data_IF_714018010982
#
_entry.id   IF_714018010982
#
_cell.length_a   1.000
_cell.length_b   1.000
_cell.length_c   1.000
_cell.angle_alpha   90.00
_cell.angle_beta   90.00
_cell.angle_gamma   90.00
#
_symmetry.space_group_name_H-M   'P 1'
#
loop_
_entity.id
_entity.type
_entity.pdbx_description
1 polymer ?
#
# COMPACT_ATOMS: atom_id res chain seq x y z
N UNK A 1 28.28 42.58 53.99
CA UNK A 1 27.38 42.97 53.67
C UNK A 1 26.79 42.70 52.04
N UNK A 2 25.81 42.26 51.90
CA UNK A 2 25.45 41.85 50.39
C UNK A 2 24.45 43.05 49.72
N UNK A 3 24.75 43.77 48.96
CA UNK A 3 23.88 44.78 48.30
C UNK A 3 22.77 44.33 47.80
N UNK A 4 21.57 45.43 48.02
CA UNK A 4 20.50 45.28 47.88
C UNK A 4 19.76 45.26 46.35
N UNK A 5 20.51 45.38 45.69
CA UNK A 5 20.34 45.64 43.93
C UNK A 5 21.16 44.09 43.62
N UNK A 6 21.49 43.63 44.09
CA UNK A 6 21.92 41.58 43.68
C UNK A 6 20.52 41.06 43.90
N UNK A 7 19.89 41.03 45.22
CA UNK A 7 18.93 40.39 45.51
C UNK A 7 17.46 40.97 44.48
N UNK A 8 17.50 41.88 43.91
CA UNK A 8 16.07 42.60 43.29
C UNK A 8 16.83 41.87 41.77
N UNK A 9 17.93 41.60 41.41
CA UNK A 9 17.88 41.42 39.84
C UNK A 9 17.64 39.92 40.29
N UNK A 10 18.34 39.25 41.15
CA UNK A 10 18.32 37.64 41.09
C UNK A 10 16.59 37.14 41.35
N UNK A 11 15.65 37.65 42.12
CA UNK A 11 14.30 37.97 42.43
C UNK A 11 13.67 37.93 40.75
N UNK A 12 13.97 38.98 40.00
CA UNK A 12 13.18 39.33 38.86
C UNK A 12 13.59 38.48 37.60
N UNK A 13 14.81 38.03 37.73
CA UNK A 13 15.13 36.93 36.93
C UNK A 13 14.47 35.86 37.51
N UNK A 14 14.34 35.12 38.61
CA UNK A 14 13.26 34.07 38.95
C UNK A 14 12.06 34.01 38.41
N UNK A 15 11.24 35.45 38.87
CA UNK A 15 9.94 35.32 38.01
C UNK A 15 9.72 35.86 36.37
N UNK A 16 10.93 35.80 35.92
CA UNK A 16 10.98 35.73 34.29
C UNK A 16 11.05 34.27 34.10
N UNK A 17 11.36 33.51 34.98
CA UNK A 17 11.61 31.73 34.22
C UNK A 17 10.26 31.29 34.83
N UNK A 18 9.61 32.09 35.31
CA UNK A 18 7.85 31.26 36.30
C UNK A 18 7.46 31.35 34.78
N UNK A 19 7.15 31.89 33.89
CA UNK A 19 6.30 33.13 32.88
C UNK A 19 6.17 31.80 31.73
N UNK A 20 6.90 30.83 31.42
CA UNK A 20 6.93 29.84 30.24
C UNK A 20 5.88 29.08 30.42
N UNK A 21 5.67 28.45 31.96
CA UNK A 21 5.33 27.28 32.42
C UNK A 21 3.80 27.30 32.55
N UNK A 22 3.21 28.49 32.92
CA UNK A 22 1.87 28.80 32.70
C UNK A 22 1.18 28.80 31.29
N UNK A 23 1.78 28.90 30.68
CA UNK A 23 1.27 28.91 28.84
C UNK A 23 0.73 27.72 28.45
N UNK A 24 1.13 26.61 28.66
CA UNK A 24 0.97 25.14 28.90
C UNK A 24 -0.13 24.29 28.77
N UNK A 25 -1.12 25.17 30.15
CA UNK A 25 -1.94 24.21 30.74
C UNK A 25 -3.22 24.81 30.18
N UNK A 26 -3.70 25.36 29.05
CA UNK A 26 -4.84 26.09 28.40
C UNK A 26 -5.24 25.56 27.64
N UNK A 27 -4.47 24.43 26.46
CA UNK A 27 -5.26 23.63 25.42
C UNK A 27 -5.51 22.61 25.69
N UNK A 28 -6.31 22.05 27.08
CA UNK A 28 -7.26 20.84 26.81
C UNK A 28 -8.03 21.61 26.23
N UNK A 29 -8.76 21.23 24.94
CA UNK A 29 -9.30 20.52 24.18
C UNK A 29 -10.43 19.77 24.64
N UNK A 30 -11.40 20.31 24.84
CA UNK A 30 -12.26 20.08 25.98
C UNK A 30 -13.39 19.77 24.55
N UNK A 31 -13.10 18.08 24.14
CA UNK A 31 -13.94 17.20 23.34
C UNK A 31 -14.90 16.48 24.10
N UNK A 32 -14.61 16.37 25.38
CA UNK A 32 -15.79 16.07 26.55
C UNK A 32 -16.84 16.73 26.07
N UNK A 33 -17.69 16.79 25.71
CA UNK A 33 -19.22 16.83 25.84
C UNK A 33 -19.54 16.57 27.48
N UNK A 34 -20.07 17.73 28.27
CA UNK A 34 -20.54 17.31 29.63
C UNK A 34 -22.01 16.54 29.32
N UNK A 35 -21.76 15.61 30.22
CA UNK A 35 -23.23 14.62 30.37
C UNK A 35 -24.32 15.37 30.77
N UNK A 36 -25.25 15.15 29.76
CA UNK A 36 -26.49 16.14 30.47
C UNK A 36 -27.23 15.28 29.75
N UNK A 37 -27.73 13.99 30.65
CA UNK A 37 -29.38 13.38 29.80
C UNK A 37 -30.02 14.24 28.82
N UNK A 38 -30.45 13.97 27.85
CA UNK A 38 -30.80 14.42 26.65
C UNK A 38 -31.56 13.49 26.04
N UNK A 39 -32.60 13.90 25.74
CA UNK A 39 -33.84 13.04 24.73
C UNK A 39 -33.09 12.82 23.46
N UNK A 40 -33.27 11.14 23.06
CA UNK A 40 -32.51 11.32 22.15
C UNK A 40 -32.93 11.40 20.56
N UNK A 41 -34.24 12.15 20.10
CA UNK A 41 -34.60 12.80 19.34
C UNK A 41 -33.91 14.22 18.89
N UNK A 42 -33.44 15.28 20.48
CA UNK A 42 -33.09 16.03 20.61
C UNK A 42 -31.54 16.00 19.84
N UNK A 43 -30.80 15.17 21.11
CA UNK A 43 -29.49 15.16 19.87
C UNK A 43 -29.06 14.54 18.90
N UNK A 44 -30.12 13.80 18.43
CA UNK A 44 -30.15 13.49 17.04
C UNK A 44 -30.12 14.46 16.07
N UNK A 45 -31.34 15.59 16.08
CA UNK A 45 -31.44 16.71 15.61
C UNK A 45 -30.52 17.84 15.86
N UNK A 46 -29.76 17.90 16.79
CA UNK A 46 -28.77 19.00 17.28
C UNK A 46 -27.93 18.60 15.83
N UNK A 47 -27.03 17.42 16.29
CA UNK A 47 -26.00 16.63 15.37
C UNK A 47 -26.45 16.83 13.92
N UNK A 48 -27.92 16.43 13.24
CA UNK A 48 -27.92 16.49 11.83
C UNK A 48 -27.75 18.24 11.70
N UNK A 49 -28.59 18.91 12.58
CA UNK A 49 -28.15 20.16 12.43
C UNK A 49 -27.17 20.94 12.57
N UNK A 50 -25.90 20.50 13.38
CA UNK A 50 -24.24 20.89 12.71
C UNK A 50 -23.68 20.02 11.28
N UNK A 51 -24.16 19.25 11.15
CA UNK A 51 -23.90 18.16 10.11
C UNK A 51 -24.20 19.36 8.76
N UNK A 52 -25.74 19.86 8.51
CA UNK A 52 -26.43 20.75 7.94
C UNK A 52 -25.26 22.15 7.25
N UNK A 53 -25.00 22.28 9.04
CA UNK A 53 -24.23 23.66 8.85
C UNK A 53 -22.39 23.40 8.93
N UNK A 54 -22.11 22.39 7.89
CA UNK A 54 -20.93 21.87 7.77
C UNK A 54 -20.03 21.95 8.99
N UNK A 55 -20.17 21.70 10.18
CA UNK A 55 -19.44 21.49 11.22
C UNK A 55 -19.55 19.99 11.89
N UNK A 56 -18.64 19.48 10.85
CA UNK A 56 -18.43 18.55 10.67
C UNK A 56 -18.07 17.26 11.83
N UNK A 57 -16.89 17.75 12.30
CA UNK A 57 -16.60 17.55 13.32
C UNK A 57 -17.37 17.59 14.70
N UNK A 58 -18.11 18.42 14.99
CA UNK A 58 -19.45 18.94 16.12
C UNK A 58 -20.35 18.08 15.62
N UNK A 59 -20.38 17.81 14.56
CA UNK A 59 -21.82 16.76 14.21
C UNK A 59 -20.98 15.35 14.53
N UNK A 60 -20.31 15.08 14.49
CA UNK A 60 -20.06 13.56 14.67
C UNK A 60 -19.24 13.43 16.06
N UNK A 61 -19.21 14.09 16.74
CA UNK A 61 -19.23 14.05 18.13
C UNK A 61 -20.64 14.28 18.71
N UNK A 62 -21.55 14.69 18.04
CA UNK A 62 -22.72 14.24 18.50
C UNK A 62 -23.46 13.48 18.50
N UNK A 63 -23.27 13.23 17.32
CA UNK A 63 -23.47 11.83 16.89
C UNK A 63 -23.21 10.34 17.86
N UNK A 64 -21.56 10.42 17.73
CA UNK A 64 -20.83 9.47 19.49
C UNK A 64 -22.02 9.65 20.63
N UNK A 65 -22.28 11.07 21.12
CA UNK A 65 -22.93 11.50 22.32
C UNK A 65 -24.64 10.68 21.90
N UNK A 66 -25.12 10.41 20.68
CA UNK A 66 -26.02 9.57 20.76
C UNK A 66 -26.14 8.29 20.83
N UNK A 67 -25.11 7.78 20.24
CA UNK A 67 -24.20 6.36 20.79
C UNK A 67 -23.94 6.65 21.92
N UNK A 68 -23.68 6.64 22.71
CA UNK A 68 -23.22 6.76 24.00
C UNK A 68 -24.37 6.67 25.36
N UNK A 69 -24.90 8.02 24.84
CA UNK A 69 -26.29 7.92 25.67
C UNK A 69 -27.63 7.01 26.11
N UNK A 70 -27.93 6.10 24.60
CA UNK A 70 -28.54 5.77 23.95
C UNK A 70 -28.33 4.59 22.83
N UNK A 71 -27.22 3.69 23.53
CA UNK A 71 -26.89 2.80 22.72
C UNK A 71 -27.80 1.59 22.48
N UNK A 72 -28.62 1.36 22.54
CA UNK A 72 -30.30 0.24 22.47
C UNK A 72 -31.14 0.80 21.07
N UNK A 73 -30.94 2.18 21.05
CA UNK A 73 -32.14 3.17 20.37
C UNK A 73 -32.06 2.57 18.94
N UNK A 74 -32.83 2.62 17.96
CA UNK A 74 -32.58 2.40 16.77
C UNK A 74 -32.34 3.90 16.17
N UNK A 75 -32.32 4.96 16.92
CA UNK A 75 -31.18 5.90 16.70
C UNK A 75 -29.77 5.90 16.75
N UNK A 76 -29.25 4.87 17.51
CA UNK A 76 -27.48 4.87 17.95
C UNK A 76 -26.94 3.97 16.59
N UNK A 77 -27.66 3.13 15.86
CA UNK A 77 -27.58 2.41 14.84
C UNK A 77 -27.00 3.63 13.43
N UNK A 78 -28.34 4.45 13.08
CA UNK A 78 -27.95 5.79 12.39
C UNK A 78 -27.03 6.62 12.90
N UNK A 79 -27.22 7.19 14.22
CA UNK A 79 -26.23 8.13 14.56
C UNK A 79 -24.53 7.54 14.06
N UNK A 80 -24.03 6.12 14.57
CA UNK A 80 -22.96 5.40 14.22
C UNK A 80 -22.55 5.97 13.03
N UNK A 81 -23.03 5.34 11.80
CA UNK A 81 -22.87 5.65 10.60
C UNK A 81 -23.26 7.07 9.90
N UNK A 82 -23.87 8.37 10.69
CA UNK A 82 -23.43 9.54 10.59
C UNK A 82 -22.64 10.01 11.20
N UNK A 83 -22.06 9.47 12.02
CA UNK A 83 -20.75 9.86 12.99
C UNK A 83 -19.95 9.49 11.78
N UNK A 84 -19.52 8.62 11.24
CA UNK A 84 -18.77 8.41 10.66
C UNK A 84 -18.70 8.87 8.99
N UNK A 85 -19.68 9.41 8.51
CA UNK A 85 -19.92 9.97 7.62
C UNK A 85 -19.50 11.84 7.73
N UNK A 86 -20.00 12.06 9.30
CA UNK A 86 -19.38 12.95 9.62
C UNK A 86 -18.07 13.62 9.60
N UNK A 87 -16.97 12.52 10.28
CA UNK A 87 -15.75 12.74 10.10
C UNK A 87 -14.84 12.07 9.08
N UNK A 88 -15.87 11.78 7.83
CA UNK A 88 -15.23 11.72 6.30
C UNK A 88 -15.23 13.44 5.68
N UNK A 89 -16.29 13.68 5.97
CA UNK A 89 -16.70 14.99 5.45
C UNK A 89 -15.70 16.27 5.93
N UNK A 90 -15.50 15.91 7.25
CA UNK A 90 -14.17 16.74 8.32
C UNK A 90 -12.72 16.55 7.53
N UNK A 91 -12.43 15.18 7.02
CA UNK A 91 -11.22 15.17 6.51
C UNK A 91 -10.22 14.24 7.61
N UNK A 92 -11.38 13.78 8.70
CA UNK A 92 -11.12 13.04 10.28
C UNK A 92 -10.60 11.50 9.69
N UNK A 93 -10.47 10.99 8.37
CA UNK A 93 -10.16 9.82 8.15
C UNK A 93 -10.02 8.43 9.20
N UNK A 94 -9.25 8.94 9.99
CA UNK A 94 -8.83 7.85 11.43
C UNK A 94 -10.26 7.66 12.29
N UNK A 95 -10.37 8.89 12.05
CA UNK A 95 -12.06 8.18 13.32
C UNK A 95 -12.98 8.29 12.41
N UNK A 96 -13.35 8.47 10.99
CA UNK A 96 -14.28 8.22 10.25
C UNK A 96 -14.40 6.26 10.11
N UNK A 97 -13.00 6.00 10.20
CA UNK A 97 -12.45 4.19 9.66
C UNK A 97 -12.95 3.70 11.29
N UNK A 98 -12.59 4.37 12.31
CA UNK A 98 -12.85 3.65 13.59
C UNK A 98 -14.10 3.30 13.98
N UNK A 99 -14.87 4.37 13.67
CA UNK A 99 -16.69 4.67 13.62
C UNK A 99 -17.39 3.58 12.90
N UNK A 100 -16.77 3.51 11.40
CA UNK A 100 -17.37 2.68 10.26
C UNK A 100 -17.20 1.26 10.68
N UNK A 101 -15.70 0.22 11.50
CA UNK A 101 -15.61 -0.64 11.84
C UNK A 101 -16.01 -0.91 13.19
N UNK A 102 -16.47 0.06 14.03
CA UNK A 102 -17.33 -0.28 15.38
C UNK A 102 -18.27 -0.64 14.51
N UNK A 103 -18.99 0.36 13.87
CA UNK A 103 -20.49 -0.19 13.12
C UNK A 103 -20.45 -1.64 12.28
N UNK A 104 -19.29 -2.20 12.05
CA UNK A 104 -19.47 -2.85 10.85
C UNK A 104 -19.36 -4.16 12.64
N UNK A 105 -18.58 -4.01 13.14
CA UNK A 105 -18.16 -5.22 14.04
C UNK A 105 -19.46 -5.29 15.07
N UNK A 106 -20.12 -4.39 15.45
CA UNK A 106 -21.54 -4.33 16.38
C UNK A 106 -22.95 -5.01 15.14
N UNK A 107 -22.95 -4.55 14.11
CA UNK A 107 -23.97 -4.80 12.95
C UNK A 107 -23.52 -5.42 11.99
N UNK A 108 -23.08 -6.59 11.86
CA UNK A 108 -22.25 -7.15 10.49
C UNK A 108 -23.47 -7.41 9.21
N UNK A 109 -24.86 -7.55 9.87
CA UNK A 109 -25.69 -8.23 9.24
C UNK A 109 -26.55 -6.68 8.42
N UNK A 110 -25.94 -5.60 8.66
CA UNK A 110 -27.15 -4.69 8.71
C UNK A 110 -27.28 -4.03 7.19
N UNK A 111 -28.49 -3.68 6.94
CA UNK A 111 -28.68 -3.05 5.12
C UNK A 111 -27.55 -2.23 5.02
N UNK A 112 -26.96 -1.17 5.84
CA UNK A 112 -26.23 0.20 5.43
C UNK A 112 -24.75 -0.43 6.06
N UNK A 113 -24.47 -1.56 6.10
CA UNK A 113 -23.42 -2.18 6.53
C UNK A 113 -22.44 -2.17 5.31
N UNK A 114 -23.05 -2.42 3.78
CA UNK A 114 -22.25 -1.88 2.44
C UNK A 114 -21.89 -0.27 2.58
N UNK A 115 -22.48 0.34 3.15
CA UNK A 115 -22.24 1.77 3.17
C UNK A 115 -21.11 1.81 4.16
N UNK A 116 -20.80 1.60 4.98
CA UNK A 116 -19.93 1.85 6.11
C UNK A 116 -18.25 0.87 5.39
N UNK A 117 -18.49 -0.18 4.59
CA UNK A 117 -17.19 -0.40 4.07
C UNK A 117 -16.89 0.18 3.00
N UNK A 118 -17.83 1.10 2.15
CA UNK A 118 -17.12 1.66 1.73
C UNK A 118 -17.29 2.94 1.95
N UNK A 119 -17.34 4.03 3.12
CA UNK A 119 -16.63 4.70 4.02
C UNK A 119 -15.29 4.26 4.42
N UNK A 120 -14.83 3.45 4.62
CA UNK A 120 -13.42 2.71 5.31
C UNK A 120 -12.95 3.25 3.60
N UNK A 121 -13.22 2.42 2.37
CA UNK A 121 -12.59 2.40 1.26
C UNK A 121 -12.34 3.84 0.96
N UNK A 122 -13.17 4.62 1.17
CA UNK A 122 -13.33 6.14 0.78
C UNK A 122 -12.32 6.75 1.98
N UNK A 123 -12.24 6.96 2.63
CA UNK A 123 -11.09 6.97 3.94
C UNK A 123 -9.51 7.16 3.32
N UNK A 124 -9.44 5.69 2.75
CA UNK A 124 -8.20 5.41 2.71
C UNK A 124 -7.88 6.18 0.98
N UNK A 125 -9.29 6.13 -0.01
CA UNK A 125 -8.54 6.68 -1.85
C UNK A 125 -8.37 7.59 -1.16
N UNK A 126 -9.19 9.06 -0.43
CA UNK A 126 -8.63 9.83 -0.77
C UNK A 126 -7.70 10.41 0.55
N UNK A 127 -7.06 9.48 1.18
CA UNK A 127 -5.55 9.97 1.76
C UNK A 127 -4.33 9.24 0.43
N UNK A 128 -4.82 9.10 -0.56
CA UNK A 128 -3.54 8.50 -1.54
C UNK A 128 -2.82 10.34 -2.06
N UNK A 129 -1.33 9.55 -1.95
CA UNK A 129 -0.20 10.51 -2.25
C UNK A 129 0.06 10.35 -3.78
N UNK A 130 1.00 11.36 -4.14
CA UNK A 130 1.60 11.08 -5.15
C UNK A 130 2.94 9.86 -5.58
N UNK A 131 2.91 9.02 -6.67
CA UNK A 131 3.48 7.86 -6.73
C UNK A 131 4.75 8.30 -6.28
N UNK A 132 5.64 8.90 -5.93
CA UNK A 132 7.07 9.44 -5.39
C UNK A 132 6.95 8.69 -4.41
N UNK A 133 5.64 8.81 -3.52
CA UNK A 133 5.57 8.47 -1.83
C UNK A 133 5.50 7.19 -2.15
N UNK A 134 5.38 6.89 -0.42
CA UNK A 134 4.93 5.40 0.31
C UNK A 134 3.67 4.87 -0.19
N UNK A 135 3.50 3.40 -0.62
CA UNK A 135 2.06 3.22 -1.47
C UNK A 135 1.40 2.23 -0.23
N UNK A 136 1.71 2.48 1.00
CA UNK A 136 1.02 2.10 2.16
C UNK A 136 -0.13 2.09 1.72
N UNK A 137 -1.05 3.43 1.81
CA UNK A 137 -2.24 3.90 2.12
C UNK A 137 -3.13 3.75 0.86
N UNK A 138 -2.19 3.67 -0.33
CA UNK A 138 -2.90 3.11 -1.60
C UNK A 138 -3.10 1.95 -1.95
N UNK A 139 -2.07 0.80 -1.27
CA UNK A 139 -3.27 -0.66 -0.70
C UNK A 139 -3.71 -1.07 0.21
N UNK A 140 -3.98 -0.26 1.00
CA UNK A 140 -5.18 -0.06 2.26
C UNK A 140 -6.15 0.36 1.84
N UNK A 141 -6.48 1.26 0.36
CA UNK A 141 -7.61 1.56 -0.16
C UNK A 141 -8.13 0.43 -1.22
N UNK A 142 -7.04 -0.20 -2.04
CA UNK A 142 -7.05 -1.55 -3.03
C UNK A 142 -7.71 -2.30 -2.07
N UNK A 143 -7.25 -2.91 -0.99
CA UNK A 143 -7.85 -4.17 -0.12
C UNK A 143 -9.18 -3.80 0.43
N UNK A 144 -9.55 -2.32 1.04
CA UNK A 144 -10.65 -1.88 1.31
C UNK A 144 -11.89 -2.02 0.38
N UNK A 145 -11.50 -1.86 -0.68
CA UNK A 145 -12.18 -1.53 -1.92
C UNK A 145 -12.76 -2.97 -3.02
N UNK A 146 -11.37 -3.68 -2.83
CA UNK A 146 -11.53 -4.96 -2.83
C UNK A 146 -12.59 -6.25 -1.81
N UNK A 147 -12.59 -5.86 -0.48
CA UNK A 147 -13.40 -6.41 0.45
C UNK A 147 -14.76 -6.10 0.37
N UNK A 148 -15.14 -4.88 0.00
CA UNK A 148 -16.79 -4.43 -0.32
C UNK A 148 -17.01 -5.17 -1.30
N UNK A 149 -16.65 -4.91 -2.45
CA UNK A 149 -16.81 -5.98 -3.83
C UNK A 149 -17.02 -7.10 -3.33
N UNK A 150 -16.22 -7.87 -2.39
CA UNK A 150 -16.39 -9.14 -2.81
C UNK A 150 -17.50 -9.40 -1.64
N UNK A 151 -17.82 -8.46 -0.49
CA UNK A 151 -18.74 -8.97 0.34
C UNK A 151 -20.46 -8.46 -0.13
N UNK A 152 -20.35 -7.38 -1.00
CA UNK A 152 -21.11 -7.09 -1.52
C UNK A 152 -21.50 -6.57 -2.58
N UNK A 153 -21.06 -7.59 -3.55
CA UNK A 153 -20.74 -7.54 -5.11
C UNK A 153 -22.01 -6.36 -6.02
N UNK A 154 -23.33 -6.94 -5.59
CA UNK A 154 -24.63 -6.43 -6.18
C UNK A 154 -25.20 -4.94 -5.59
N UNK A 155 -24.00 -3.96 -4.47
CA UNK A 155 -24.35 -2.85 -4.27
C UNK A 155 -23.88 -1.69 -4.51
N UNK A 156 -24.82 -0.43 -4.93
CA UNK A 156 -24.54 0.55 -5.38
C UNK A 156 -23.28 1.08 -5.61
N UNK A 157 -22.73 0.78 -3.95
CA UNK A 157 -20.85 0.95 -4.16
C UNK A 157 -20.31 0.26 -4.41
N UNK A 158 -20.36 -0.67 -4.92
CA UNK A 158 -19.38 -2.04 -5.71
C UNK A 158 -19.42 -1.64 -6.92
N UNK A 159 -20.26 -0.97 -7.82
CA UNK A 159 -20.04 -0.15 -8.88
C UNK A 159 -19.06 0.87 -8.66
N UNK A 160 -18.95 1.93 -8.09
CA UNK A 160 -18.09 2.68 -7.87
C UNK A 160 -16.85 2.54 -7.40
N UNK A 161 -16.80 1.64 -6.74
CA UNK A 161 -15.65 0.75 -6.09
C UNK A 161 -14.62 0.29 -6.84
N UNK A 162 -15.31 -0.21 -8.90
CA UNK A 162 -14.80 -0.93 -9.52
C UNK A 162 -13.70 0.10 -10.04
N UNK A 163 -14.66 1.38 -10.09
CA UNK A 163 -13.94 2.15 -10.93
C UNK A 163 -12.73 3.05 -10.12
N UNK A 164 -12.85 2.99 -8.78
CA UNK A 164 -11.81 3.62 -7.92
C UNK A 164 -10.88 2.34 -7.94
N UNK A 165 -11.14 0.98 -8.39
CA UNK A 165 -9.98 0.10 -8.46
C UNK A 165 -8.79 0.47 -9.69
N UNK A 166 -9.79 0.37 -10.51
CA UNK A 166 -9.21 0.84 -11.70
C UNK A 166 -7.55 2.23 -11.10
N UNK A 167 -8.51 3.18 -11.01
CA UNK A 167 -7.68 4.00 -10.71
C UNK A 167 -6.61 4.21 -9.29
N UNK A 168 -6.88 3.47 -8.60
CA UNK A 168 -6.40 2.63 -7.36
C UNK A 168 -4.69 1.87 -8.00
N UNK A 169 -5.24 1.26 -9.03
CA UNK A 169 -4.16 0.15 -9.80
C UNK A 169 -3.41 0.79 -10.92
N UNK A 170 -3.62 2.00 -11.51
CA UNK A 170 -2.75 2.55 -12.50
C UNK A 170 -2.23 3.86 -11.51
N UNK A 171 -2.30 4.14 -10.04
CA UNK A 171 -1.83 4.84 -9.52
C UNK A 171 -0.46 3.95 -8.78
N UNK A 172 -0.85 2.54 -8.38
CA UNK A 172 0.61 1.58 -8.59
C UNK A 172 1.24 0.99 -9.15
N UNK A 173 1.00 0.75 -10.34
CA UNK A 173 1.45 1.06 -12.00
C UNK A 173 2.40 1.95 -12.12
N UNK A 174 2.08 3.20 -11.72
CA UNK A 174 2.93 4.19 -12.26
C UNK A 174 4.13 4.16 -11.25
N UNK A 175 3.91 4.30 -9.88
CA UNK A 175 5.28 3.46 -9.08
C UNK A 175 5.92 2.75 -9.38
N UNK A 176 5.55 1.39 -9.46
CA UNK A 176 6.21 0.70 -10.45
C UNK A 176 7.27 1.06 -11.73
N UNK A 177 6.60 1.93 -12.52
CA UNK A 177 7.16 2.32 -13.85
C UNK A 177 8.07 3.26 -13.06
N UNK A 178 7.73 4.25 -12.14
CA UNK A 178 8.94 4.93 -11.93
C UNK A 178 10.17 4.68 -11.38
N UNK A 179 9.74 3.59 -10.45
CA UNK A 179 11.09 2.33 -9.63
C UNK A 179 12.14 1.83 -10.85
N UNK A 180 11.20 1.28 -12.26
CA UNK A 180 11.83 0.84 -13.53
C UNK A 180 12.58 1.87 -14.37
N UNK A 181 12.07 3.32 -14.38
CA UNK A 181 12.63 4.36 -14.75
C UNK A 181 14.06 4.55 -14.24
N UNK A 182 14.00 4.68 -13.21
CA UNK A 182 15.07 4.77 -11.77
C UNK A 182 16.56 3.59 -12.52
N UNK A 183 16.10 2.71 -12.40
CA UNK A 183 16.63 1.72 -12.46
C UNK A 183 17.27 1.84 -13.97
N UNK A 184 16.25 1.57 -15.08
CA UNK A 184 16.84 1.84 -16.69
C UNK A 184 17.95 3.43 -16.54
N UNK A 185 17.40 3.93 -15.79
CA UNK A 185 18.39 5.63 -16.12
C UNK A 185 20.37 5.26 -15.51
N UNK A 186 20.02 4.00 -14.56
CA UNK A 186 21.00 4.07 -13.97
C UNK A 186 21.65 2.33 -14.44
N UNK A 187 21.18 2.42 -16.10
CA UNK A 187 21.85 0.71 -17.07
C UNK A 187 21.37 -0.61 -15.81
N UNK A 188 21.05 -0.44 -14.49
CA UNK A 188 20.21 -1.63 -14.29
C UNK A 188 18.77 -2.46 -14.89
N UNK A 189 19.43 -3.04 -16.22
CA UNK A 189 18.27 -3.54 -16.52
C UNK A 189 17.31 -4.56 -16.12
N UNK A 190 18.15 -5.93 -15.10
CA UNK A 190 17.58 -6.58 -14.76
C UNK A 190 17.17 -5.98 -13.41
N UNK A 191 16.97 -5.55 -12.72
CA UNK A 191 15.99 -4.62 -11.69
C UNK A 191 14.72 -3.77 -12.45
N UNK A 192 15.01 -3.01 -13.31
CA UNK A 192 14.66 -2.46 -14.44
C UNK A 192 13.24 -3.45 -15.17
N UNK A 193 13.80 -4.23 -15.60
CA UNK A 193 12.92 -5.20 -16.02
C UNK A 193 12.12 -6.16 -15.18
N UNK A 194 12.49 -6.17 -13.80
CA UNK A 194 11.68 -6.77 -13.12
C UNK A 194 10.35 -5.84 -11.93
N UNK A 195 10.85 -4.56 -12.55
CA UNK A 195 9.85 -3.50 -12.17
C UNK A 195 8.73 -3.55 -13.15
N UNK A 196 9.18 -3.14 -14.48
CA UNK A 196 8.34 -2.94 -15.98
C UNK A 196 7.27 -4.77 -15.62
N UNK A 197 7.72 -5.61 -15.25
CA UNK A 197 7.55 -6.79 -15.37
C UNK A 197 6.14 -6.89 -14.40
N UNK A 198 6.05 -6.54 -13.65
CA UNK A 198 5.66 -6.16 -12.31
C UNK A 198 4.25 -5.40 -12.69
N UNK A 199 4.29 -4.68 -13.64
CA UNK A 199 3.15 -4.12 -14.39
C UNK A 199 1.97 -5.01 -15.47
N UNK A 200 2.98 -5.11 -16.46
CA UNK A 200 2.52 -6.02 -17.19
C UNK A 200 1.93 -7.56 -16.35
N UNK A 201 2.49 -7.86 -15.26
CA UNK A 201 1.69 -9.05 -14.53
C UNK A 201 0.73 -8.46 -13.40
N UNK A 202 0.57 -7.49 -12.75
CA UNK A 202 -0.58 -7.10 -11.51
C UNK A 202 -1.50 -5.85 -12.27
N UNK A 203 -0.99 -5.10 -13.21
CA UNK A 203 -1.65 -4.18 -13.71
C UNK A 203 -2.13 -4.10 -15.28
N UNK A 204 -2.34 -5.28 -15.85
CA UNK A 204 -2.56 -5.70 -17.07
C UNK A 204 -3.40 -4.49 -17.94
N UNK A 205 -4.49 -3.90 -17.23
CA UNK A 205 -5.67 -2.79 -17.47
C UNK A 205 -5.22 -1.65 -17.39
N UNK A 206 -4.25 -0.95 -16.81
CA UNK A 206 -3.74 0.66 -16.91
C UNK A 206 -3.23 0.93 -17.74
N UNK A 207 -2.69 2.11 -17.70
CA UNK A 207 -2.73 3.12 -18.90
C UNK A 207 -1.16 3.02 -18.97
N UNK A 208 -0.46 2.88 -17.90
CA UNK A 208 0.81 2.37 -17.91
C UNK A 208 1.78 0.82 -18.82
N UNK A 209 0.80 -0.13 -19.12
CA UNK A 209 0.92 -1.29 -19.70
C UNK A 209 1.51 -0.90 -21.03
N UNK A 210 1.16 -0.21 -21.87
CA UNK A 210 1.83 -0.15 -23.27
C UNK A 210 3.47 0.11 -23.21
N UNK A 211 3.49 1.35 -22.31
CA UNK A 211 5.06 1.66 -22.02
C UNK A 211 5.83 0.83 -21.29
N UNK A 212 5.39 -0.18 -20.07
CA UNK A 212 6.26 -1.22 -19.45
C UNK A 212 6.20 -2.52 -20.59
N UNK A 213 5.45 -2.79 -21.58
CA UNK A 213 5.72 -3.75 -22.61
C UNK A 213 7.14 -3.38 -23.55
N UNK A 214 6.91 -1.78 -23.73
CA UNK A 214 7.94 -1.39 -24.78
C UNK A 214 9.53 -1.33 -23.72
N UNK A 215 9.19 -0.98 -22.37
CA UNK A 215 10.73 -1.08 -21.53
C UNK A 215 10.93 -2.16 -21.54
N UNK A 216 10.35 -3.26 -21.31
CA UNK A 216 10.98 -4.78 -21.28
C UNK A 216 11.32 -5.25 -22.51
N UNK A 217 10.96 -4.82 -24.09
CA UNK A 217 11.86 -4.73 -24.83
C UNK A 217 12.98 -4.25 -24.84
N UNK A 218 13.28 -3.29 -24.44
CA UNK A 218 14.87 -2.18 -24.14
C UNK A 218 15.48 -2.87 -23.47
N UNK A 219 14.89 -3.12 -21.89
CA UNK A 219 15.93 -3.66 -21.20
C UNK A 219 16.18 -5.68 -21.81
N UNK A 220 15.36 -6.20 -21.91
CA UNK A 220 15.58 -7.45 -22.15
C UNK A 220 16.79 -7.38 -23.34
N UNK A 221 16.59 -6.90 -24.76
CA UNK A 221 17.55 -6.37 -25.74
C UNK A 221 19.00 -6.23 -25.23
N UNK A 222 19.18 -5.13 -24.24
CA UNK A 222 20.61 -4.43 -22.91
C UNK A 222 20.81 -5.73 -22.42
N UNK A 223 20.03 -6.74 -21.93
CA UNK A 223 20.32 -8.26 -21.53
C UNK A 223 20.75 -9.00 -22.09
N UNK A 224 20.73 -9.29 -23.45
CA UNK A 224 21.34 -10.01 -24.42
C UNK A 224 19.89 -11.02 -24.63
N UNK A 225 18.79 -10.89 -23.80
CA UNK A 225 17.82 -12.05 -23.92
C UNK A 225 16.57 -11.72 -24.76
N UNK A 226 16.74 -11.80 -26.20
CA UNK A 226 16.16 -11.25 -26.86
C UNK A 226 15.01 -12.22 -27.26
N UNK A 227 14.59 -13.30 -27.01
CA UNK A 227 13.25 -14.26 -27.15
C UNK A 227 12.39 -14.03 -26.02
N UNK A 228 12.21 -13.24 -24.70
CA UNK A 228 12.09 -12.03 -24.02
C UNK A 228 11.40 -11.08 -24.64
N UNK A 229 12.24 -10.40 -24.94
CA UNK A 229 12.15 -8.98 -26.13
C UNK A 229 10.78 -9.06 -27.20
N UNK A 230 11.39 -10.10 -27.86
CA UNK A 230 10.04 -11.00 -29.16
C UNK A 230 9.09 -11.22 -28.56
N UNK A 231 8.96 -11.77 -27.03
CA UNK A 231 7.62 -12.02 -26.80
C UNK A 231 6.69 -11.10 -26.25
N UNK A 232 7.46 -9.55 -25.46
CA UNK A 232 6.97 -8.44 -24.96
C UNK A 232 6.48 -7.74 -25.87
N UNK A 233 6.96 -7.69 -26.88
CA UNK A 233 6.84 -6.83 -28.28
C UNK A 233 5.49 -7.51 -29.32
N UNK A 234 5.47 -8.68 -29.38
CA UNK A 234 4.18 -9.35 -29.84
C UNK A 234 3.07 -9.37 -28.49
N UNK A 235 3.12 -9.13 -27.82
CA UNK A 235 1.90 -8.70 -26.75
C UNK A 235 1.48 -7.37 -26.93
N UNK A 236 2.50 -6.41 -27.26
CA UNK A 236 2.16 -5.17 -27.80
C UNK A 236 1.45 -4.72 -28.78
N UNK A 237 1.89 -5.49 -29.86
CA UNK A 237 1.52 -5.61 -31.07
C UNK A 237 0.38 -5.66 -31.38
N UNK A 238 0.12 -7.42 -30.54
CA UNK A 238 -1.22 -7.73 -30.60
C UNK A 238 -2.61 -6.96 -29.63
N UNK A 239 -1.94 -6.21 -28.82
CA UNK A 239 -2.64 -5.50 -27.78
C UNK A 239 -3.01 -4.20 -28.10
N UNK A 240 -1.69 -3.41 -28.23
CA UNK A 240 -2.15 -2.04 -28.70
C UNK A 240 -1.35 -1.53 -30.19
N UNK A 241 -1.62 -1.97 -31.08
CA UNK A 241 -1.78 -1.50 -32.42
C UNK A 241 -1.60 -0.69 -32.50
N UNK A 242 -0.50 0.24 -33.40
CA UNK A 242 -0.58 1.74 -33.68
C UNK A 242 -0.05 2.72 -32.59
N UNK A 243 -0.12 1.90 -31.42
CA UNK A 243 0.61 2.84 -30.61
C UNK A 243 1.86 3.67 -30.79
N UNK A 244 2.21 4.56 -30.20
CA UNK A 244 3.50 4.92 -29.85
C UNK A 244 4.71 4.28 -29.74
N UNK A 245 4.35 3.51 -28.47
CA UNK A 245 5.16 2.35 -27.91
C UNK A 245 5.40 0.90 -28.69
N UNK A 246 4.34 0.88 -29.18
CA UNK A 246 4.52 -0.27 -30.58
C UNK A 246 5.63 -0.33 -31.81
N UNK A 247 5.48 1.32 -31.94
CA UNK A 247 5.77 1.66 -33.12
C UNK A 247 7.22 1.84 -32.53
N UNK A 248 8.12 2.32 -31.41
CA UNK A 248 9.44 2.21 -30.78
C UNK A 248 10.28 0.83 -30.79
N UNK A 249 9.12 0.02 -30.33
CA UNK A 249 9.48 -1.13 -29.86
C UNK A 249 9.58 -2.27 -31.33
N UNK A 250 8.85 -1.89 -31.95
CA UNK A 250 9.04 -2.60 -33.69
C UNK A 250 10.54 -1.43 -34.17
N UNK A 251 10.48 -0.45 -34.02
CA UNK A 251 11.87 0.06 -34.13
C UNK A 251 13.18 -0.62 -33.78
N UNK A 252 13.21 -0.84 -32.67
CA UNK A 252 14.24 -1.30 -31.86
C UNK A 252 14.48 -2.60 -32.61
N UNK A 253 13.36 -3.34 -32.60
CA UNK A 253 13.70 -4.85 -32.76
C UNK A 253 14.02 -4.81 -34.25
N UNK A 254 14.05 -4.29 -35.31
CA UNK A 254 14.86 -3.98 -36.29
C UNK A 254 16.24 -3.80 -36.51
N UNK A 255 16.53 -2.73 -35.44
CA UNK A 255 18.01 -2.06 -35.56
C UNK A 255 18.81 -3.47 -34.76
N UNK A 256 18.41 -4.90 -33.81
CA UNK A 256 18.89 -5.32 -33.25
C UNK A 256 18.03 -6.59 -34.36
N UNK A 257 18.99 -7.05 -35.43
CA UNK A 257 18.31 -8.29 -36.54
C UNK A 257 18.90 -9.64 -35.12
N UNK A 258 18.11 -10.70 -35.72
CA UNK A 258 18.59 -11.91 -35.35
C UNK A 258 19.77 -12.34 -36.13
N UNK A 259 20.79 -12.38 -35.26
CA UNK A 259 21.82 -13.41 -35.64
C UNK A 259 21.60 -15.05 -35.79
N UNK A 260 21.47 -15.14 -37.20
CA UNK A 260 21.21 -16.62 -37.48
C UNK A 260 22.07 -17.67 -36.07
N UNK A 261 21.37 -18.35 -35.63
CA UNK A 261 22.00 -19.08 -34.75
C UNK A 261 22.85 -20.59 -35.51
N UNK A 262 24.06 -20.45 -35.63
CA UNK A 262 24.84 -21.48 -36.56
C UNK A 262 23.96 -22.56 -36.30
N UNK A 263 23.50 -22.68 -37.86
CA UNK A 263 23.23 -24.61 -37.88
C UNK A 263 24.25 -25.79 -37.03
N UNK A 264 23.92 -26.03 -36.01
CA UNK A 264 24.30 -26.96 -35.38
C UNK A 264 24.80 -28.62 -36.48
N UNK A 265 25.84 -28.35 -36.99
CA UNK A 265 25.90 -29.27 -38.14
C UNK A 265 25.48 -30.55 -37.14
N UNK A 266 24.93 -31.63 -37.82
CA UNK A 266 24.79 -33.08 -37.35
C UNK A 266 26.41 -33.84 -37.47
N UNK A 267 27.24 -34.12 -36.20
CA UNK A 267 28.17 -34.94 -35.86
C UNK A 267 29.34 -34.02 -35.42
N UNK A 268 28.86 -32.80 -35.23
CA UNK A 268 30.37 -31.70 -34.58
C UNK A 268 30.24 -32.15 -32.68
N UNK A 269 31.18 -31.93 -32.18
CA UNK A 269 31.35 -31.93 -30.72
C UNK A 269 30.84 -30.97 -30.43
N UNK A 270 29.80 -30.67 -29.27
CA UNK A 270 29.41 -29.69 -28.71
C UNK A 270 30.64 -29.20 -27.82
N UNK A 271 31.63 -28.02 -27.80
CA UNK A 271 32.36 -27.62 -27.17
C UNK A 271 32.01 -26.69 -26.34
N UNK A 272 31.52 -26.62 -25.44
CA UNK A 272 30.79 -25.49 -24.29
C UNK A 272 32.00 -24.21 -24.17
N UNK A 273 31.30 -23.44 -25.06
CA UNK A 273 31.82 -22.17 -25.15
C UNK A 273 31.14 -21.33 -24.02
N UNK A 274 32.05 -21.31 -22.94
CA UNK A 274 32.15 -20.24 -21.57
C UNK A 274 32.44 -21.75 -20.76
N UNK A 275 33.84 -21.82 -20.35
CA UNK A 275 34.45 -21.64 -19.15
C UNK A 275 34.77 -20.25 -18.69
N UNK A 276 33.77 -19.63 -17.46
CA UNK A 276 34.40 -18.59 -17.09
C UNK A 276 36.05 -18.80 -16.34
N UNK A 277 36.44 -17.22 -17.14
CA UNK A 277 38.24 -17.25 -16.81
C UNK A 277 38.30 -17.07 -15.11
N UNK A 278 39.42 -18.51 -15.08
CA UNK A 278 39.95 -18.71 -13.20
C UNK A 278 40.62 -17.48 -13.74
N UNK A 279 40.47 -16.24 -13.31
CA UNK A 279 41.51 -15.29 -12.38
C UNK A 279 41.76 -16.43 -10.86
N UNK A 280 42.92 -16.86 -11.25
CA UNK A 280 44.20 -17.22 -10.70
C UNK A 280 44.01 -16.12 -9.23
N UNK A 281 43.81 -15.85 -8.16
CA UNK A 281 44.47 -15.03 -6.99
C UNK A 281 45.03 -15.74 -6.56
N UNK A 282 46.58 -15.54 -6.51
CA UNK A 282 47.48 -16.21 -5.44
C UNK A 282 47.48 -15.65 -4.34
N UNK A 283 47.19 -16.91 -3.17
CA UNK A 283 47.02 -16.75 -1.76
C UNK A 283 48.68 -17.34 -1.69
N UNK A 284 49.34 -16.85 -0.88
CA UNK A 284 50.45 -17.36 -0.06
C UNK A 284 50.15 -18.38 0.77
N UNK A 285 51.12 -19.46 0.67
CA UNK A 285 51.29 -20.84 1.39
C UNK A 285 51.30 -20.79 2.80
N UNK A 286 50.85 -21.60 3.44
CA UNK A 286 51.00 -22.42 4.82
C UNK A 286 50.60 -23.52 4.93
N UNK A 287 51.31 -24.49 5.18
CA UNK A 287 51.50 -25.91 5.94
C UNK A 287 50.56 -26.48 6.67
N UNK A 288 50.30 -28.01 6.32
CA UNK A 288 50.42 -29.02 7.21
C UNK A 288 48.94 -29.33 7.67
N UNK A 289 48.69 -30.57 7.43
CA UNK A 289 48.27 -31.56 8.00
C UNK A 289 46.82 -32.13 8.80
N UNK A 290 46.65 -33.66 8.75
CA UNK A 290 45.64 -34.22 9.60
C UNK A 290 44.30 -34.69 8.70
N UNK A 291 43.93 -35.42 7.90
CA UNK A 291 42.64 -36.42 8.16
C UNK A 291 42.71 -37.20 9.36
N UNK A 292 41.34 -36.99 10.00
CA UNK A 292 40.50 -38.36 10.14
C UNK A 292 39.42 -38.43 10.06
N UNK A 293 39.19 -39.33 8.82
CA UNK A 293 38.18 -40.68 8.88
C UNK A 293 36.80 -40.61 10.12
N UNK A 294 35.74 -40.66 9.40
CA UNK A 294 34.49 -41.44 9.85
C UNK A 294 33.85 -41.07 11.33
N UNK A 295 32.36 -41.29 10.55
CA UNK A 295 31.12 -41.18 10.72
C UNK A 295 29.83 -41.29 10.76
N UNK A 296 29.17 -42.34 10.07
CA UNK A 296 27.45 -41.37 10.03
C UNK A 296 26.94 -42.01 11.32
N UNK A 297 26.01 -41.80 11.56
CA UNK A 297 25.02 -42.44 12.54
C UNK A 297 23.04 -42.03 11.60
N UNK A 298 23.09 -43.38 11.23
CA UNK A 298 21.70 -43.46 11.96
C UNK A 298 20.07 -42.86 11.61
N UNK A 299 20.10 -43.48 10.91
CA UNK A 299 18.10 -43.09 10.79
C UNK A 299 17.40 -43.59 11.98
N UNK A 300 16.44 -42.85 12.19
CA UNK A 300 15.05 -44.27 13.12
C UNK A 300 14.04 -44.29 12.44
N UNK A 301 13.50 -45.18 12.42
CA UNK A 301 12.06 -45.82 12.01
C UNK A 301 11.15 -45.32 12.66
N UNK A 302 9.96 -45.43 12.12
CA UNK A 302 9.06 -45.36 12.81
C UNK A 302 7.60 -46.17 13.61
N UNK A 303 7.96 -46.05 14.65
CA UNK A 303 6.44 -46.88 15.39
C UNK A 303 5.18 -46.44 15.38
N UNK A 304 4.28 -47.24 14.77
CA UNK A 304 2.95 -46.83 14.99
C UNK A 304 2.61 -47.54 16.11
N UNK A 305 1.26 -47.11 16.77
CA UNK A 305 0.34 -47.40 17.34
C UNK A 305 -0.92 -46.90 17.07
N UNK A 306 -1.98 -47.94 17.16
CA UNK A 306 -3.19 -48.32 16.82
C UNK A 306 -4.16 -48.00 18.31
N UNK A 307 -4.69 -46.80 18.26
CA UNK A 307 -6.16 -47.89 19.65
C UNK A 307 -6.98 -46.03 19.16
N UNK A 308 -8.06 -46.52 18.41
CA UNK A 308 -9.64 -46.12 18.87
C UNK A 308 -10.45 -47.19 20.06
N UNK A 309 -11.21 -46.92 20.60
CA UNK A 309 -12.32 -46.04 20.44
C UNK A 309 -13.01 -45.63 22.08
N UNK A 310 -13.94 -44.92 22.00
CA UNK A 310 -15.17 -44.62 22.13
C UNK A 310 -15.79 -43.13 22.07
#
# INVERSE_FOLDING_TARGET
>A
MRNPRSRALSLALIAALALPIAGCARNRNRTDLPYVARDVGTLYTAAKQRLDQHRYKEAALLFDEVERQHPYSIWARRAQIMSAFSYYLGREYTQSIQSAQRFISVHPGNRDAPYAYYLIALDYYEQIQDVTRDQKITRQALDALGELMRRYPNSRYAADARLKVDLVNDHLAGKEMEIGRFYEDRHQWLAASMRFRTVVDKYQTTSHTPEALMRLVETYLALGVRGEAERSAAVLGANYPGSDWYNRAYKLMREYPVEPIPAIQPGQPVVPTGTPGSTNIGLPGGGNTATPSAAAPGRPTPTGNNSSPT
#
